data_IF_780818677150
#
_entry.id   IF_780818677150
#
_cell.length_a   1.000
_cell.length_b   1.000
_cell.length_c   1.000
_cell.angle_alpha   90.00
_cell.angle_beta   90.00
_cell.angle_gamma   90.00
#
_symmetry.space_group_name_H-M   'P 1'
#
loop_
_entity.id
_entity.type
_entity.pdbx_description
1 polymer ?
#
# COMPACT_ATOMS: atom_id res chain seq x y z
N UNK A 1 -6.59 27.55 0.31
CA UNK A 1 -6.39 26.60 1.16
C UNK A 1 -5.44 27.25 2.30
N UNK A 2 -5.08 27.08 3.05
CA UNK A 2 -3.93 27.94 4.29
C UNK A 2 -3.07 27.27 4.14
N UNK A 3 -2.79 25.89 3.63
CA UNK A 3 -2.19 25.24 3.41
C UNK A 3 -1.54 25.43 2.05
N UNK A 4 -1.50 26.35 0.98
CA UNK A 4 -1.05 26.59 -0.19
C UNK A 4 -0.53 28.38 0.02
N UNK A 5 0.35 28.78 1.28
CA UNK A 5 0.70 30.11 1.50
C UNK A 5 2.17 29.81 0.89
N UNK A 6 2.47 30.54 0.48
CA UNK A 6 4.08 30.74 -0.26
C UNK A 6 5.00 30.71 0.84
N UNK A 7 5.27 31.27 1.72
CA UNK A 7 5.64 31.39 3.38
C UNK A 7 6.14 29.82 3.71
N UNK A 8 4.98 28.87 3.22
CA UNK A 8 5.21 27.33 3.72
C UNK A 8 5.27 26.50 2.36
N UNK A 9 5.76 26.66 1.74
CA UNK A 9 6.21 26.37 0.70
C UNK A 9 7.04 24.81 0.69
N UNK A 10 8.43 25.44 1.14
CA UNK A 10 9.74 24.59 1.36
C UNK A 10 9.52 24.23 3.17
N UNK A 11 8.52 24.92 3.71
CA UNK A 11 8.32 24.08 5.37
C UNK A 11 7.87 22.83 5.39
N UNK A 12 6.54 22.79 4.75
CA UNK A 12 5.39 21.59 4.13
C UNK A 12 5.52 20.69 3.13
N UNK A 13 5.76 19.47 3.64
CA UNK A 13 5.71 18.73 2.60
C UNK A 13 4.22 18.74 1.65
N UNK A 14 3.78 19.28 0.88
CA UNK A 14 2.66 19.83 0.70
C UNK A 14 1.85 18.79 -0.54
N UNK A 15 3.31 18.82 -1.39
CA UNK A 15 3.23 17.89 -2.63
C UNK A 15 3.45 16.45 -2.20
N UNK A 16 2.78 15.45 -2.61
CA UNK A 16 3.43 14.71 -2.78
C UNK A 16 5.19 13.96 -3.30
N UNK A 17 5.90 13.08 -3.11
CA UNK A 17 7.24 12.42 -3.72
C UNK A 17 6.82 12.73 -5.05
N UNK A 18 6.93 13.21 -6.00
CA UNK A 18 6.93 13.81 -7.57
C UNK A 18 6.45 12.73 -8.05
N UNK A 19 6.87 11.55 -8.09
CA UNK A 19 6.49 10.36 -8.31
C UNK A 19 5.15 9.58 -7.93
N UNK A 20 4.92 9.67 -6.87
CA UNK A 20 3.58 9.02 -5.83
C UNK A 20 2.12 9.74 -5.86
N UNK A 21 1.89 11.01 -6.37
CA UNK A 21 1.27 11.47 -6.45
C UNK A 21 -0.20 11.76 -7.73
N UNK A 22 0.17 10.84 -8.43
CA UNK A 22 -0.61 10.67 -10.06
C UNK A 22 -1.57 9.95 -9.56
N UNK A 23 -2.92 10.19 -10.19
CA UNK A 23 -3.89 9.04 -10.11
C UNK A 23 -3.64 7.63 -10.38
N UNK A 24 -2.55 7.55 -11.70
CA UNK A 24 -2.59 6.07 -11.63
C UNK A 24 -1.35 5.11 -10.81
N UNK A 25 -0.33 6.43 -10.55
CA UNK A 25 0.68 6.05 -9.04
C UNK A 25 -0.19 5.57 -8.00
N UNK A 26 -1.28 6.27 -7.62
CA UNK A 26 -1.70 6.31 -6.46
C UNK A 26 -2.89 5.29 -6.30
N UNK A 27 -3.68 5.24 -7.31
CA UNK A 27 -4.80 3.90 -7.53
C UNK A 27 -4.71 2.76 -8.52
N UNK A 28 -3.71 2.95 -8.96
CA UNK A 28 -3.55 1.23 -10.09
C UNK A 28 -3.40 0.42 -9.34
N UNK A 29 -4.46 -1.21 -9.52
CA UNK A 29 -4.41 -2.19 -8.74
C UNK A 29 -2.88 -3.05 -9.34
N UNK A 30 -2.43 -2.06 -10.29
CA UNK A 30 -1.12 -3.16 -11.42
C UNK A 30 0.23 -2.36 -10.70
N UNK A 31 0.82 -3.60 -10.04
CA UNK A 31 1.97 -3.32 -9.09
C UNK A 31 3.17 -2.65 -10.43
N UNK A 32 3.05 -2.95 -11.19
CA UNK A 32 4.02 -2.43 -12.20
C UNK A 32 4.21 -0.94 -12.01
N UNK A 33 2.76 -0.39 -12.53
CA UNK A 33 2.08 1.35 -12.31
C UNK A 33 2.11 1.76 -10.78
N UNK A 34 1.80 1.25 -10.00
CA UNK A 34 1.57 2.40 -9.01
C UNK A 34 2.07 1.49 -7.67
N UNK A 35 2.05 2.43 -6.68
CA UNK A 35 1.92 2.29 -5.39
C UNK A 35 1.25 1.56 -4.57
N UNK A 36 -0.13 1.84 -4.64
CA UNK A 36 -0.96 1.35 -4.53
C UNK A 36 -1.21 -0.49 -4.74
N UNK A 37 -0.86 -0.80 -6.30
CA UNK A 37 -0.71 -1.84 -7.04
C UNK A 37 1.06 -2.69 -6.09
N UNK A 38 1.81 -1.59 -5.87
CA UNK A 38 3.15 -2.76 -5.58
C UNK A 38 2.46 -2.68 -3.76
N UNK A 39 1.89 -1.98 -2.73
CA UNK A 39 1.62 -2.51 -1.89
C UNK A 39 0.76 -3.27 -1.05
N UNK A 40 0.23 -3.91 -2.35
CA UNK A 40 -1.00 -5.18 -1.94
C UNK A 40 0.07 -6.13 -2.62
N UNK A 41 0.59 -5.84 -3.84
CA UNK A 41 1.60 -7.51 -4.02
C UNK A 41 2.38 -7.81 -3.00
N UNK A 42 3.54 -6.98 -2.44
CA UNK A 42 4.43 -6.98 -1.13
C UNK A 42 3.50 -7.24 -0.09
N UNK A 43 2.42 -7.95 0.13
CA UNK A 43 1.62 -7.72 1.25
C UNK A 43 1.24 -9.60 0.47
N UNK A 44 0.64 -10.08 -0.63
CA UNK A 44 0.57 -11.41 -1.22
C UNK A 44 1.82 -11.81 -0.60
N UNK A 45 3.07 -11.29 -1.22
CA UNK A 45 4.17 -12.47 -1.61
C UNK A 45 4.79 -12.25 0.03
N UNK A 46 4.25 -12.14 0.73
CA UNK A 46 4.41 -11.68 2.38
C UNK A 46 3.63 -13.05 2.64
N UNK A 47 2.52 -12.64 2.47
CA UNK A 47 1.56 -14.13 2.49
C UNK A 47 1.60 -15.40 2.16
N UNK A 48 2.03 -15.35 1.17
CA UNK A 48 2.04 -16.81 -0.41
C UNK A 48 3.74 -17.03 0.51
N UNK A 49 4.88 -16.46 0.65
CA UNK A 49 6.01 -16.83 1.07
C UNK A 49 6.23 -17.61 2.86
N UNK A 50 4.93 -17.14 3.51
CA UNK A 50 4.93 -17.33 4.99
C UNK A 50 4.13 -18.86 5.37
N UNK A 51 4.99 -19.87 6.06
CA UNK A 51 3.55 -21.29 6.62
C UNK A 51 2.95 -21.53 5.37
N UNK A 52 3.64 -21.73 3.68
CA UNK A 52 3.69 -22.58 2.58
C UNK A 52 2.08 -21.95 1.95
N UNK A 53 2.42 -20.46 2.62
CA UNK A 53 1.16 -20.19 1.79
C UNK A 53 -0.79 -20.18 2.46
N UNK A 54 -0.51 -20.67 3.74
CA UNK A 54 -1.61 -21.55 4.32
C UNK A 54 -2.17 -19.80 5.48
N UNK A 55 -3.15 -19.67 5.46
CA UNK A 55 -3.31 -18.39 6.37
C UNK A 55 -3.72 -18.66 7.75
N UNK A 56 -4.31 -19.71 7.80
CA UNK A 56 -4.83 -20.38 8.84
C UNK A 56 -3.56 -20.71 9.98
N UNK A 57 -2.34 -20.91 9.42
CA UNK A 57 -1.12 -21.14 10.42
C UNK A 57 -0.28 -19.98 10.53
N UNK A 58 -0.98 -18.81 9.72
CA UNK A 58 -0.23 -17.60 10.45
C UNK A 58 -0.76 -16.61 11.45
N UNK A 59 0.50 -16.89 12.50
CA UNK A 59 0.02 -16.14 13.86
C UNK A 59 -0.66 -14.57 14.08
N UNK A 60 -0.23 -13.87 12.66
CA UNK A 60 -0.98 -12.72 12.13
C UNK A 60 -2.16 -12.11 11.85
N UNK A 61 -2.67 -13.26 11.16
CA UNK A 61 -3.96 -13.52 10.30
C UNK A 61 -5.04 -13.72 11.50
N UNK A 62 -5.90 -12.72 11.30
CA UNK A 62 -7.23 -12.72 12.16
C UNK A 62 -8.48 -13.08 11.54
N UNK A 63 -9.43 -13.86 11.93
CA UNK A 63 -10.62 -14.33 11.11
C UNK A 63 -10.68 -15.71 10.46
N UNK A 64 -9.81 -16.72 11.11
CA UNK A 64 -8.97 -17.92 10.57
C UNK A 64 -10.26 -18.76 10.31
N UNK A 65 -11.28 -18.87 10.69
CA UNK A 65 -12.58 -19.56 10.42
C UNK A 65 -12.62 -19.18 9.06
N UNK A 66 -12.55 -18.04 8.23
CA UNK A 66 -12.77 -18.02 6.91
C UNK A 66 -11.74 -18.48 6.11
N UNK A 67 -10.72 -19.29 6.18
CA UNK A 67 -10.10 -20.07 5.38
C UNK A 67 -10.06 -21.83 6.17
N UNK A 68 -10.89 -22.15 6.53
CA UNK A 68 -11.10 -23.71 6.89
C UNK A 68 -12.46 -23.65 6.11
N UNK A 69 -11.94 -25.11 4.58
CA UNK A 69 -13.21 -25.38 3.92
C UNK A 69 -13.97 -26.88 4.58
#
# INVERSE_FOLDING_TARGET
SPLRDPELTDRLRLFHHFASGGRATRLSSDPEIGMAGRCVQGMLDVLQGNYGGDPAKMPYVVNKEGFRS
#
